data_IF_749198146241
#
_entry.id   IF_749198146241
#
_cell.length_a   1.000
_cell.length_b   1.000
_cell.length_c   1.000
_cell.angle_alpha   90.00
_cell.angle_beta   90.00
_cell.angle_gamma   90.00
#
_symmetry.space_group_name_H-M   'P 1'
#
loop_
_entity.id
_entity.type
_entity.pdbx_description
1 polymer ?
#
# COMPACT_ATOMS: atom_id res chain seq x y z
N UNK A 1 1.21 15.16 -18.76
CA UNK A 1 0.84 13.75 -18.71
C UNK A 1 -0.36 13.35 -18.39
N UNK A 2 -1.40 12.77 -19.61
CA UNK A 2 -2.72 12.57 -20.19
C UNK A 2 -3.22 11.92 -18.89
N UNK A 3 -4.33 12.40 -17.64
CA UNK A 3 -5.10 11.21 -16.57
C UNK A 3 -5.94 10.42 -17.43
N UNK A 4 -5.51 9.45 -17.43
CA UNK A 4 -6.04 8.13 -17.93
C UNK A 4 -7.17 8.28 -16.69
N UNK A 5 -8.79 8.52 -17.36
CA UNK A 5 -9.59 8.12 -16.30
C UNK A 5 -9.37 6.57 -15.63
N UNK A 6 -8.91 6.46 -14.19
CA UNK A 6 -8.78 5.58 -13.76
C UNK A 6 -9.82 4.18 -13.82
N UNK A 7 -11.00 4.57 -14.23
CA UNK A 7 -12.41 3.56 -14.36
C UNK A 7 -12.09 2.88 -15.43
N UNK A 8 -11.06 3.10 -16.58
CA UNK A 8 -10.97 2.42 -17.93
C UNK A 8 -9.37 2.18 -17.94
N UNK A 9 -8.87 1.90 -16.87
CA UNK A 9 -7.08 1.88 -16.78
C UNK A 9 -7.27 -0.28 -16.60
N UNK A 10 -6.82 -0.89 -17.56
CA UNK A 10 -6.88 -2.04 -17.35
C UNK A 10 -5.93 -2.67 -16.47
N UNK A 11 -5.17 -1.74 -16.06
CA UNK A 11 -4.18 -2.10 -14.37
C UNK A 11 -4.46 -2.00 -13.44
N UNK A 12 -5.26 -1.46 -13.04
CA UNK A 12 -6.19 -1.06 -12.08
C UNK A 12 -7.02 -2.32 -11.38
N UNK A 13 -5.87 -1.97 -10.29
CA UNK A 13 -6.77 -3.38 -9.67
C UNK A 13 -7.90 -2.57 -8.53
N UNK A 14 -9.04 -3.64 -8.17
CA UNK A 14 -9.96 -3.30 -7.24
C UNK A 14 -9.72 -3.52 -5.97
N UNK A 15 -9.72 -2.81 -4.75
CA UNK A 15 -9.50 -2.64 -3.91
C UNK A 15 -10.32 -2.45 -2.85
N UNK A 16 -10.86 -3.02 -1.91
CA UNK A 16 -11.53 -2.60 -0.93
C UNK A 16 -10.21 -2.08 0.48
N UNK A 17 -10.17 -0.95 1.05
CA UNK A 17 -9.24 -0.90 2.42
C UNK A 17 -9.99 -1.25 3.65
N UNK A 18 -9.49 -1.19 4.92
CA UNK A 18 -9.81 -2.33 5.96
C UNK A 18 -9.98 -0.99 6.84
N UNK A 19 -10.48 -1.03 7.75
CA UNK A 19 -10.35 0.08 9.05
C UNK A 19 -8.97 -0.78 9.68
N UNK A 20 -8.07 0.00 10.22
CA UNK A 20 -7.09 -0.17 11.07
C UNK A 20 -7.41 0.43 12.71
N UNK A 21 -8.31 1.22 12.79
CA UNK A 21 -9.04 1.53 13.93
C UNK A 21 -9.83 2.85 14.22
N UNK A 22 -10.34 3.06 15.13
CA UNK A 22 -11.25 4.39 14.77
C UNK A 22 -10.92 5.37 15.86
N UNK A 23 -9.72 5.37 16.59
CA UNK A 23 -9.41 6.04 17.56
C UNK A 23 -8.70 7.36 16.42
N UNK A 24 -8.24 9.21 17.39
CA UNK A 24 -7.90 9.99 16.80
C UNK A 24 -6.51 9.78 15.77
N UNK A 25 -6.26 8.28 15.97
CA UNK A 25 -4.76 8.15 15.57
C UNK A 25 -5.13 7.75 14.03
N UNK A 26 -6.23 6.94 13.85
CA UNK A 26 -6.60 6.45 12.37
C UNK A 26 -7.22 7.77 11.71
N UNK A 27 -7.93 8.58 12.35
CA UNK A 27 -8.64 9.60 11.65
C UNK A 27 -8.38 10.04 10.15
N UNK A 28 -7.14 10.41 9.74
CA UNK A 28 -6.49 10.85 8.78
C UNK A 28 -6.42 9.89 7.83
N UNK A 29 -6.51 8.30 7.93
CA UNK A 29 -6.44 7.67 7.47
C UNK A 29 -7.96 6.82 6.90
N UNK A 30 -8.54 6.93 7.87
CA UNK A 30 -9.87 6.87 7.47
C UNK A 30 -10.88 7.61 6.86
N UNK A 31 -10.57 8.88 6.52
CA UNK A 31 -11.14 9.99 6.00
C UNK A 31 -10.18 9.62 4.60
N UNK A 32 -9.28 9.64 4.43
CA UNK A 32 -8.69 9.36 2.94
C UNK A 32 -8.88 8.28 2.36
N UNK A 33 -9.23 7.02 2.82
CA UNK A 33 -9.23 5.96 2.32
C UNK A 33 -10.86 5.62 1.89
N UNK A 34 -11.85 6.56 2.35
CA UNK A 34 -13.41 6.80 1.60
C UNK A 34 -12.89 7.36 0.47
N UNK A 35 -13.80 6.45 -0.53
CA UNK A 35 -13.81 6.57 -2.10
C UNK A 35 -12.32 6.08 -2.76
N UNK A 36 -11.41 5.53 -2.07
CA UNK A 36 -10.17 4.58 -3.02
C UNK A 36 -10.98 3.69 -2.81
N UNK A 37 -10.76 3.42 -4.21
CA UNK A 37 -11.49 1.36 -4.24
C UNK A 37 -10.36 1.00 -5.73
N UNK A 38 -9.15 1.30 -6.14
CA UNK A 38 -8.19 0.79 -6.88
C UNK A 38 -7.18 1.50 -6.33
N UNK A 39 -6.36 0.31 -6.61
CA UNK A 39 -4.40 0.32 -6.71
C UNK A 39 -4.01 0.70 -7.85
N UNK A 40 -4.02 1.85 -8.27
CA UNK A 40 -3.52 2.47 -9.40
C UNK A 40 -2.51 3.47 -9.02
N UNK A 41 -1.79 3.93 -10.74
CA UNK A 41 -0.76 4.80 -11.14
C UNK A 41 -1.40 6.55 -11.38
N UNK A 42 -2.49 6.78 -11.21
CA UNK A 42 -3.31 7.83 -11.17
C UNK A 42 -3.05 8.79 -9.55
N UNK A 43 -3.17 8.23 -8.47
CA UNK A 43 -3.22 9.16 -7.59
C UNK A 43 -4.73 9.18 -6.84
N UNK A 44 -4.63 10.39 -6.43
CA UNK A 44 -6.39 10.42 -6.08
C UNK A 44 -7.48 10.01 -7.11
N UNK A 45 -8.32 9.33 -6.64
CA UNK A 45 -9.63 9.04 -7.43
C UNK A 45 -10.51 10.33 -7.09
N UNK A 46 -11.30 10.24 -8.39
CA UNK A 46 -12.59 11.10 -8.28
C UNK A 46 -13.37 10.64 -6.85
N UNK A 47 -13.80 11.71 -6.06
CA UNK A 47 -14.50 11.12 -4.72
C UNK A 47 -13.80 10.99 -3.91
N UNK A 48 -12.53 10.39 -3.48
CA UNK A 48 -11.93 9.80 -2.69
C UNK A 48 -12.01 11.66 -1.40
N UNK A 49 -12.34 10.86 -0.34
CA UNK A 49 -12.44 11.87 1.05
C UNK A 49 -11.15 12.51 1.65
N UNK A 50 -11.61 14.04 1.40
CA UNK A 50 -10.01 14.78 2.07
C UNK A 50 -10.45 15.03 3.70
N UNK A 51 -9.57 14.86 4.22
CA UNK A 51 -9.09 15.44 5.56
C UNK A 51 -8.63 16.65 6.32
N UNK A 52 -9.03 17.66 6.66
CA UNK A 52 -8.80 18.71 7.15
C UNK A 52 -8.92 19.59 5.79
N UNK A 53 -9.12 19.45 5.11
CA UNK A 53 -9.21 20.16 3.97
C UNK A 53 -8.29 19.95 2.84
N UNK A 54 -7.43 19.01 3.25
CA UNK A 54 -6.18 17.96 2.14
C UNK A 54 -6.53 17.16 1.92
N UNK A 55 -6.79 16.77 0.37
CA UNK A 55 -6.86 15.55 -0.50
C UNK A 55 -5.60 14.80 -0.10
N UNK A 56 -6.61 13.35 -0.35
CA UNK A 56 -5.03 12.16 -0.40
C UNK A 56 -4.13 12.18 -1.88
N UNK A 57 -3.70 11.36 -1.42
CA UNK A 57 -2.43 11.31 -2.90
C UNK A 57 -2.56 10.05 -3.43
N UNK A 58 -3.32 9.09 -3.31
CA UNK A 58 -3.38 7.84 -3.49
C UNK A 58 -3.99 6.97 -2.43
N UNK A 59 -3.85 5.51 -2.52
CA UNK A 59 -4.22 4.73 -1.82
C UNK A 59 -3.60 5.03 0.10
N UNK A 60 -4.09 5.72 0.94
CA UNK A 60 -3.39 6.13 2.49
C UNK A 60 -2.97 4.71 3.12
N UNK A 61 -1.42 5.39 3.63
CA UNK A 61 -1.41 4.30 4.55
C UNK A 61 -0.94 4.57 6.21
N UNK A 62 -0.92 4.55 7.11
CA UNK A 62 -1.08 4.91 8.54
C UNK A 62 0.16 4.17 9.38
N UNK A 63 0.94 5.28 10.16
CA UNK A 63 2.35 4.65 10.92
C UNK A 63 1.25 3.42 11.85
N UNK A 64 2.19 2.59 12.05
CA UNK A 64 2.08 1.45 13.01
C UNK A 64 2.72 1.21 13.74
N UNK A 65 2.81 0.29 14.80
CA UNK A 65 4.10 -0.16 15.89
C UNK A 65 3.27 -1.30 15.94
N UNK A 66 4.34 -2.58 16.47
CA UNK A 66 4.43 -3.70 17.15
C UNK A 66 4.15 -3.47 19.13
N UNK A 67 4.16 -1.92 19.60
CA UNK A 67 4.25 -2.01 20.82
C UNK A 67 2.59 -1.75 21.22
N UNK A 68 2.25 -2.89 21.53
CA UNK A 68 0.48 -2.87 22.39
C UNK A 68 0.45 -1.93 23.23
N UNK A 69 0.94 -1.05 23.90
CA UNK A 69 0.67 0.08 24.43
C UNK A 69 0.57 1.51 23.61
N UNK A 70 1.05 1.18 22.34
CA UNK A 70 0.76 2.25 21.34
C UNK A 70 -0.50 2.97 20.98
N UNK A 71 -1.31 3.45 20.40
CA UNK A 71 -2.37 4.05 19.87
C UNK A 71 -2.23 3.77 18.26
N UNK A 72 -0.67 3.39 17.92
CA UNK A 72 -0.92 2.88 16.68
C UNK A 72 -0.34 1.43 16.57
N UNK A 73 -0.67 0.72 17.98
CA UNK A 73 -0.32 -0.92 17.75
C UNK A 73 -1.08 -1.80 16.69
N UNK A 74 -0.60 -2.50 15.95
CA UNK A 74 -1.74 -3.31 15.18
C UNK A 74 -1.06 -4.80 14.82
N UNK A 75 -2.07 -5.77 15.35
CA UNK A 75 -1.01 -7.06 15.45
C UNK A 75 -0.48 -7.66 14.11
N UNK A 76 -0.64 -7.17 12.80
CA UNK A 76 -0.05 -8.07 12.06
C UNK A 76 1.38 -6.89 11.82
N UNK A 77 2.09 -5.88 12.48
CA UNK A 77 3.39 -5.36 12.68
C UNK A 77 3.44 -6.23 14.00
N UNK A 78 4.52 -7.39 12.96
CA UNK A 78 5.42 -7.80 14.20
C UNK A 78 6.67 -7.37 14.11
N UNK A 79 6.81 -6.21 13.21
CA UNK A 79 8.67 -5.52 12.47
C UNK A 79 8.85 -4.45 12.92
N UNK A 80 8.17 -4.24 14.38
CA UNK A 80 8.85 -2.56 15.28
C UNK A 80 8.11 -1.69 14.82
N UNK A 81 8.57 -0.76 15.41
CA UNK A 81 8.37 0.70 14.57
C UNK A 81 8.34 1.04 13.79
N UNK A 82 7.98 2.38 12.95
CA UNK A 82 8.00 2.92 11.63
C UNK A 82 7.63 2.15 10.16
N UNK A 83 6.62 1.66 10.87
CA UNK A 83 6.10 0.58 9.59
C UNK A 83 4.65 1.35 9.58
N UNK A 84 4.48 2.07 7.87
CA UNK A 84 3.44 2.52 7.49
C UNK A 84 2.56 1.05 6.67
N UNK A 85 1.46 1.26 7.19
CA UNK A 85 0.31 0.10 6.75
C UNK A 85 -0.74 0.86 6.29
N UNK A 86 -1.61 -0.10 5.15
CA UNK A 86 -2.23 -0.52 4.48
C UNK A 86 -3.19 -1.88 4.57
N UNK A 87 -4.79 -1.95 5.78
CA UNK A 87 -5.19 -3.57 4.96
C UNK A 87 -6.06 -3.42 3.98
N UNK A 88 -6.10 -4.44 3.09
CA UNK A 88 -7.41 -4.19 1.85
C UNK A 88 -7.28 -5.56 1.27
N UNK A 89 -8.54 -5.78 1.36
CA UNK A 89 -8.84 -6.64 0.14
C UNK A 89 -8.49 -6.37 -1.40
N UNK A 90 -8.24 -7.10 -2.02
CA UNK A 90 -7.61 -7.08 -3.10
C UNK A 90 -8.33 -7.93 -3.92
N UNK A 91 -8.90 -7.55 -5.29
CA UNK A 91 -9.72 -8.92 -6.23
C UNK A 91 -8.20 -9.18 -7.28
N UNK A 92 -7.39 -9.96 -6.50
CA UNK A 92 -6.43 -11.05 -7.06
C UNK A 92 -6.33 -11.84 -8.39
N UNK A 93 -7.78 -11.50 -9.14
CA UNK A 93 -8.15 -11.63 -10.31
C UNK A 93 -7.47 -10.86 -11.75
N UNK A 94 -7.55 -9.93 -10.82
CA UNK A 94 -7.04 -8.48 -11.57
C UNK A 94 -5.04 -8.32 -11.70
N UNK A 95 -4.94 -9.64 -11.06
CA UNK A 95 -3.46 -9.82 -10.87
C UNK A 95 -2.63 -10.35 -11.95
N UNK A 96 -1.34 -10.33 -11.91
CA UNK A 96 -0.99 -11.32 -13.26
C UNK A 96 -0.22 -12.22 -12.28
N UNK A 97 -0.75 -13.83 -12.13
CA UNK A 97 -0.43 -14.44 -11.06
C UNK A 97 -0.23 -14.31 -10.04
N UNK A 98 -1.21 -13.53 -9.38
CA UNK A 98 -1.39 -12.93 -7.69
C UNK A 98 -0.26 -11.87 -7.61
N UNK A 99 0.48 -11.38 -8.82
CA UNK A 99 1.50 -10.21 -8.06
C UNK A 99 0.80 -8.61 -8.67
N UNK A 100 1.32 -7.98 -8.13
CA UNK A 100 1.29 -6.52 -8.14
C UNK A 100 2.24 -5.65 -7.96
N UNK A 101 2.33 -4.57 -8.83
CA UNK A 101 3.32 -3.97 -8.56
C UNK A 101 2.72 -2.79 -7.64
N UNK A 102 3.72 -1.84 -6.76
CA UNK A 102 3.64 -0.61 -6.05
C UNK A 102 4.94 0.38 -5.58
N UNK A 103 4.38 1.62 -5.53
CA UNK A 103 5.61 2.58 -4.70
C UNK A 103 5.25 3.51 -4.37
N UNK A 104 5.89 3.51 -2.93
CA UNK A 104 5.71 4.23 -1.96
C UNK A 104 5.71 5.67 -2.38
N UNK A 105 4.70 6.91 -1.52
CA UNK A 105 4.65 8.28 -2.71
C UNK A 105 4.83 8.90 -0.61
N UNK A 106 5.68 9.90 -0.98
CA UNK A 106 5.89 10.55 0.42
C UNK A 106 5.56 12.25 -0.03
N UNK A 107 4.28 12.70 0.90
CA UNK A 107 3.72 13.97 0.00
C UNK A 107 4.64 15.42 0.45
N UNK A 108 5.11 15.14 1.06
CA UNK A 108 5.85 16.43 2.16
C UNK A 108 7.24 16.41 1.76
N UNK A 109 7.57 15.91 0.77
CA UNK A 109 9.48 15.59 0.07
C UNK A 109 9.61 16.43 -0.66
N UNK A 110 10.88 16.97 -1.55
CA UNK A 110 11.41 17.41 -2.84
C UNK A 110 10.98 16.25 -4.04
N UNK A 111 11.32 15.01 -3.74
CA UNK A 111 11.27 13.34 -4.40
C UNK A 111 10.23 12.51 -3.77
N UNK A 112 8.62 13.11 -4.28
CA UNK A 112 7.66 12.28 -3.64
C UNK A 112 7.53 10.83 -3.56
N UNK A 113 7.92 10.62 -5.03
CA UNK A 113 7.59 8.96 -5.20
C UNK A 113 9.02 8.33 -4.54
N UNK A 114 8.93 6.88 -4.27
CA UNK A 114 10.36 5.97 -4.63
C UNK A 114 11.03 5.89 -5.77
N UNK A 115 12.58 5.93 -5.57
CA UNK A 115 13.34 5.30 -6.35
C UNK A 115 12.94 4.53 -7.10
N UNK A 116 13.70 4.11 -8.57
CA UNK A 116 13.74 2.84 -8.74
C UNK A 116 14.64 1.97 -8.24
N UNK A 117 13.96 0.79 -8.21
CA UNK A 117 14.36 -0.24 -7.29
C UNK A 117 14.59 -1.69 -8.67
N UNK A 118 15.70 -2.13 -8.22
CA UNK A 118 15.77 -3.55 -8.72
C UNK A 118 15.27 -4.82 -7.65
N UNK A 119 14.38 -5.03 -7.40
CA UNK A 119 13.87 -5.70 -6.50
C UNK A 119 14.67 -7.21 -6.04
N UNK A 120 14.90 -7.50 -4.79
CA UNK A 120 15.63 -8.68 -4.79
C UNK A 120 14.67 -9.81 -4.47
N UNK A 121 15.42 -11.02 -4.06
CA UNK A 121 14.58 -12.03 -3.71
C UNK A 121 13.73 -11.68 -2.56
N UNK A 122 12.54 -11.31 -2.67
CA UNK A 122 12.02 -11.59 -1.33
C UNK A 122 11.97 -12.95 -0.09
N UNK A 123 12.26 -12.36 1.29
CA UNK A 123 12.62 -13.60 2.10
C UNK A 123 10.83 -13.82 2.67
N UNK A 124 10.90 -14.83 3.93
CA UNK A 124 9.21 -14.78 4.53
C UNK A 124 8.33 -16.25 3.97
N UNK A 125 7.94 -16.68 4.78
CA UNK A 125 6.83 -17.73 4.23
C UNK A 125 5.72 -17.87 3.30
N UNK A 126 5.63 -16.52 2.89
CA UNK A 126 4.79 -16.67 1.57
C UNK A 126 5.36 -16.41 0.47
N UNK A 127 6.94 -16.03 0.16
CA UNK A 127 8.12 -15.82 -0.77
C UNK A 127 8.30 -16.68 -2.10
N UNK A 128 7.85 -16.25 -3.25
CA UNK A 128 8.00 -16.84 -4.41
C UNK A 128 8.60 -15.56 -5.40
N UNK A 129 8.90 -16.25 -6.83
CA UNK A 129 9.11 -15.32 -8.02
C UNK A 129 8.34 -14.80 -8.57
N UNK A 130 8.10 -13.53 -8.41
CA UNK A 130 7.33 -12.64 -9.62
C UNK A 130 7.36 -12.84 -10.95
N UNK A 131 6.28 -13.16 -12.04
CA UNK A 131 6.19 -13.34 -13.37
C UNK A 131 7.45 -12.30 -14.17
N UNK A 132 7.60 -11.13 -13.78
CA UNK A 132 8.19 -10.58 -14.20
C UNK A 132 9.18 -9.66 -13.49
N UNK A 133 10.38 -8.94 -13.84
CA UNK A 133 11.22 -8.26 -13.51
C UNK A 133 10.21 -6.22 -13.38
N UNK A 134 10.47 -5.41 -13.01
CA UNK A 134 10.37 -4.15 -13.18
C UNK A 134 10.98 -3.50 -12.29
N UNK A 135 10.88 -1.85 -11.98
CA UNK A 135 11.75 -0.91 -11.31
C UNK A 135 11.04 -0.54 -10.23
N UNK A 136 9.52 -1.28 -9.98
CA UNK A 136 9.04 -0.71 -8.63
C UNK A 136 8.80 -2.30 -7.49
N UNK A 137 8.57 -2.08 -6.63
CA UNK A 137 8.26 -3.32 -5.71
C UNK A 137 7.10 -3.98 -5.98
N UNK A 138 7.46 -5.40 -6.03
CA UNK A 138 6.50 -6.22 -6.70
C UNK A 138 6.01 -6.72 -4.96
N UNK A 139 4.40 -6.91 -4.83
CA UNK A 139 3.65 -7.61 -3.89
C UNK A 139 3.22 -8.63 -4.42
N UNK A 140 2.59 -9.80 -3.50
CA UNK A 140 1.74 -11.14 -3.74
C UNK A 140 0.53 -10.66 -3.11
N UNK A 141 -1.02 -11.02 -4.25
CA UNK A 141 -2.39 -10.90 -3.18
C UNK A 141 -2.62 -11.51 -2.02
N UNK A 142 -2.81 -11.63 -1.39
CA UNK A 142 -3.36 -12.29 -0.46
C UNK A 142 -2.22 -13.05 0.68
N UNK A 143 -1.79 -12.08 0.82
CA UNK A 143 -0.22 -11.99 1.03
C UNK A 143 -0.08 -10.67 2.21
N UNK A 144 0.82 -10.94 2.88
CA UNK A 144 1.55 -9.77 4.12
C UNK A 144 2.63 -9.25 3.42
N UNK A 145 2.72 -8.26 2.73
CA UNK A 145 3.72 -7.82 1.57
C UNK A 145 4.75 -6.67 2.77
N UNK A 146 5.83 -6.72 3.04
CA UNK A 146 6.69 -5.59 3.67
C UNK A 146 8.13 -5.17 2.52
N UNK A 147 7.85 -4.24 2.52
CA UNK A 147 8.96 -2.96 1.87
C UNK A 147 9.57 -2.31 2.50
N UNK A 148 10.71 -2.03 1.90
CA UNK A 148 11.74 -0.93 2.83
C UNK A 148 11.88 0.41 1.42
N UNK A 149 11.45 1.50 2.07
CA UNK A 149 11.16 2.61 1.45
C UNK A 149 12.48 3.44 0.80
N UNK A 150 12.67 3.31 -0.71
CA UNK A 150 13.58 3.29 -1.75
C UNK A 150 14.78 1.85 -1.65
N UNK A 151 14.76 0.73 -0.75
CA UNK A 151 15.29 -0.23 -0.88
C UNK A 151 14.61 -1.31 -2.14
N UNK A 152 15.73 -2.52 -2.52
CA UNK A 152 15.10 -3.18 -3.02
C UNK A 152 14.51 -5.12 -1.92
N UNK A 153 14.79 -4.67 -0.64
CA UNK A 153 14.26 -5.45 0.33
C UNK A 153 12.94 -5.71 0.22
N UNK A 154 12.49 -7.12 0.35
CA UNK A 154 10.98 -7.39 0.72
C UNK A 154 11.10 -8.86 1.71
N UNK A 155 9.83 -8.55 2.60
CA UNK A 155 9.25 -9.59 3.12
C UNK A 155 7.96 -10.16 2.25
N UNK A 156 7.57 -11.25 2.64
CA UNK A 156 6.58 -11.54 1.71
C UNK A 156 6.08 -12.92 2.95
N UNK A 157 4.57 -12.76 3.78
CA UNK A 157 4.32 -13.94 4.51
C UNK A 157 3.34 -14.18 4.25
N UNK A 158 2.64 -15.52 4.53
CA UNK A 158 1.33 -15.54 5.34
C UNK A 158 0.72 -15.09 6.29
N UNK A 159 -0.72 -15.19 6.29
CA UNK A 159 -1.56 -14.78 7.42
C UNK A 159 -1.26 -15.56 8.10
N UNK A 160 -0.87 -15.08 9.80
CA UNK A 160 -1.45 -16.18 11.03
C UNK A 160 -2.76 -16.71 11.19
#
# INVERSE_FOLDING_TARGET
MNRSIVESDPCAIDINTNLLGTIQHYEKYNAWRVGDTRLDWSGVQPGQDVYQGIPAEGTPLVWTTNNVLSPGYQELNTFGEHYWMVSMDMNCTQTEGGWFELKGYLSNTMDNWETDIAQATCSGTGAATPPYTTNNHMGRCGYINVFTFNFPTCIINVFP
#
